data_IF_570395732331
#
_entry.id   IF_570395732331
#
_cell.length_a   1.000
_cell.length_b   1.000
_cell.length_c   1.000
_cell.angle_alpha   90.00
_cell.angle_beta   90.00
_cell.angle_gamma   90.00
#
_symmetry.space_group_name_H-M   'P 1'
#
loop_
_entity.id
_entity.type
_entity.pdbx_description
1 polymer ?
#
# COMPACT_ATOMS: atom_id res chain seq x y z
N UNK A 1 2.62 -22.88 -9.91
CA UNK A 1 1.57 -23.44 -9.01
C UNK A 1 0.81 -24.39 -9.91
N UNK A 2 0.04 -25.42 -9.47
CA UNK A 2 -0.36 -26.50 -9.91
C UNK A 2 -2.05 -26.24 -10.31
N UNK A 3 -2.50 -25.43 -10.32
CA UNK A 3 -3.92 -24.70 -10.13
C UNK A 3 -3.88 -23.37 -10.92
N UNK A 4 -2.13 -22.92 -11.36
CA UNK A 4 -2.29 -21.52 -12.70
C UNK A 4 -2.59 -20.53 -11.87
N UNK A 5 -2.66 -20.40 -10.63
CA UNK A 5 -2.46 -18.95 -9.65
C UNK A 5 -1.13 -18.26 -10.38
N UNK A 6 -0.90 -17.57 -10.68
CA UNK A 6 0.07 -16.79 -10.99
C UNK A 6 0.68 -16.18 -9.77
N UNK A 7 0.33 -14.93 -8.53
CA UNK A 7 0.60 -14.62 -7.89
C UNK A 7 -0.66 -14.67 -6.18
N UNK A 8 0.28 -14.23 -5.27
CA UNK A 8 -0.55 -14.53 -3.79
C UNK A 8 -0.50 -12.84 -3.20
N UNK A 9 -1.84 -12.01 -3.17
CA UNK A 9 -1.69 -11.29 -2.84
C UNK A 9 -1.78 -11.50 -1.34
N UNK A 10 -1.06 -10.85 -0.28
CA UNK A 10 -1.18 -10.32 1.10
C UNK A 10 -0.96 -9.05 1.94
N UNK A 11 -0.83 -8.62 2.95
CA UNK A 11 -0.83 -7.85 4.15
C UNK A 11 0.02 -8.46 5.19
N UNK A 12 0.81 -6.90 6.10
CA UNK A 12 1.45 -7.57 7.49
C UNK A 12 1.01 -6.43 8.27
N UNK A 13 -0.78 -5.98 7.84
CA UNK A 13 -1.11 -5.10 8.70
C UNK A 13 -1.91 -6.49 10.17
N UNK A 14 -1.34 -5.38 11.43
CA UNK A 14 -1.30 -5.79 12.20
C UNK A 14 -2.48 -5.19 13.56
N UNK A 15 -2.78 -4.00 13.20
CA UNK A 15 -3.44 -2.87 14.52
C UNK A 15 -4.76 -2.59 13.57
N UNK A 16 -4.79 -3.74 12.10
CA UNK A 16 -6.41 -3.25 11.04
C UNK A 16 -5.72 -1.99 10.21
N UNK A 17 -7.91 -1.91 9.76
CA UNK A 17 -7.31 -0.25 8.75
C UNK A 17 -8.16 0.97 9.30
N UNK A 18 -6.98 1.63 10.34
CA UNK A 18 -7.73 2.80 11.48
C UNK A 18 -8.09 3.52 10.28
N UNK A 19 -9.78 4.20 10.41
CA UNK A 19 -10.50 5.39 9.78
C UNK A 19 -11.20 6.13 10.86
N UNK A 20 -11.73 7.43 10.19
CA UNK A 20 -12.52 8.06 11.01
C UNK A 20 -14.12 7.50 10.70
N UNK A 21 -14.90 8.88 10.92
CA UNK A 21 -16.41 8.55 10.17
C UNK A 21 -16.21 8.65 8.76
N UNK A 22 -17.29 8.00 8.33
CA UNK A 22 -17.40 8.14 6.87
C UNK A 22 -18.11 9.44 6.30
N UNK A 23 -17.29 9.96 5.31
CA UNK A 23 -18.19 11.38 4.65
C UNK A 23 -18.90 10.98 3.93
N UNK A 24 -19.86 12.13 3.24
CA UNK A 24 -21.09 11.68 2.08
C UNK A 24 -19.84 12.17 1.34
N UNK A 25 -19.95 11.70 0.05
CA UNK A 25 -19.46 11.90 -1.17
C UNK A 25 -20.68 12.51 -2.70
N UNK A 26 -19.93 12.03 -3.72
CA UNK A 26 -21.44 12.33 -4.43
C UNK A 26 -22.39 11.19 -4.71
N UNK A 27 -23.45 11.70 -5.37
CA UNK A 27 -24.54 10.70 -5.44
C UNK A 27 -25.24 10.31 -3.79
N UNK A 28 -24.49 11.24 -3.06
CA UNK A 28 -24.67 10.39 -1.44
C UNK A 28 -23.84 9.37 -1.31
N UNK A 29 -23.05 8.59 -1.69
CA UNK A 29 -21.99 7.99 -1.39
C UNK A 29 -21.76 7.97 0.38
N UNK A 30 -21.40 6.51 1.09
CA UNK A 30 -20.56 6.75 2.33
C UNK A 30 -19.12 6.64 1.69
N UNK A 31 -17.93 7.73 1.85
CA UNK A 31 -16.77 7.20 1.13
C UNK A 31 -16.00 7.15 2.50
N UNK A 32 -14.92 6.34 2.72
CA UNK A 32 -13.57 5.69 3.39
C UNK A 32 -12.89 6.85 3.98
N UNK A 33 -13.19 7.37 5.13
CA UNK A 33 -12.31 8.88 5.32
C UNK A 33 -11.12 8.36 6.44
N UNK A 34 -10.41 9.00 6.04
CA UNK A 34 -9.24 9.31 7.18
C UNK A 34 -8.68 10.65 7.70
N UNK A 35 -9.35 11.26 8.86
CA UNK A 35 -8.84 12.92 9.61
C UNK A 35 -7.86 12.56 10.57
N UNK A 36 -6.73 12.53 10.55
CA UNK A 36 -6.31 12.58 11.51
C UNK A 36 -6.45 13.17 12.79
N UNK A 37 -6.70 14.26 12.82
CA UNK A 37 -7.35 15.13 13.73
C UNK A 37 -8.77 14.47 14.42
N UNK A 38 -9.71 13.93 13.70
CA UNK A 38 -10.36 12.87 14.38
C UNK A 38 -10.05 11.80 14.73
N UNK A 39 -9.05 11.38 14.91
CA UNK A 39 -8.65 9.72 15.41
C UNK A 39 -8.27 10.09 16.97
N UNK A 40 -8.67 8.47 17.29
CA UNK A 40 -8.08 9.19 19.09
C UNK A 40 -6.56 8.54 18.90
N UNK A 41 -5.91 9.26 19.40
CA UNK A 41 -4.59 9.23 19.46
C UNK A 41 -3.98 8.51 20.07
N UNK A 42 -4.59 8.51 21.34
CA UNK A 42 -4.18 7.77 22.77
C UNK A 42 -4.86 6.22 22.66
N UNK A 43 -5.47 5.90 21.26
CA UNK A 43 -5.90 4.28 21.14
C UNK A 43 -4.78 3.60 22.12
N UNK A 44 -5.29 2.42 22.83
CA UNK A 44 -4.78 1.38 23.37
C UNK A 44 -3.79 0.41 22.33
N UNK A 45 -2.26 -0.05 22.75
CA UNK A 45 -1.70 -1.29 21.62
C UNK A 45 -3.16 -2.28 21.22
N UNK A 46 -3.19 -2.68 20.26
CA UNK A 46 -3.85 -3.40 19.97
C UNK A 46 -3.16 -5.24 20.17
N UNK A 47 -3.52 -6.11 20.09
CA UNK A 47 -2.80 -7.69 20.01
C UNK A 47 -1.16 -7.70 19.68
N UNK A 48 -0.66 -6.26 18.73
CA UNK A 48 0.91 -6.79 18.63
C UNK A 48 1.56 -5.82 19.79
N UNK A 49 0.94 -5.29 21.05
CA UNK A 49 1.79 -4.76 22.06
C UNK A 49 2.43 -3.64 21.48
N UNK A 50 3.61 -3.36 21.77
CA UNK A 50 4.27 -2.51 21.05
C UNK A 50 5.76 -3.08 20.10
N UNK A 51 5.77 -2.52 19.14
CA UNK A 51 6.39 -3.11 18.18
C UNK A 51 7.03 -1.91 17.65
N UNK A 52 8.40 -1.92 17.62
CA UNK A 52 8.88 -0.86 17.35
C UNK A 52 9.74 -0.91 15.72
N UNK A 53 10.36 -0.14 14.99
CA UNK A 53 10.77 -0.27 13.99
C UNK A 53 11.56 -1.22 13.63
N UNK A 54 13.03 -1.55 14.67
CA UNK A 54 13.56 -2.62 14.31
C UNK A 54 12.92 -3.86 14.48
N UNK A 55 11.92 -4.25 15.59
CA UNK A 55 11.40 -5.29 15.71
C UNK A 55 10.58 -5.94 14.67
N UNK A 56 9.88 -4.65 14.57
CA UNK A 56 9.01 -4.75 12.91
C UNK A 56 10.13 -5.10 11.91
N UNK A 57 11.38 -4.76 11.47
CA UNK A 57 11.39 -4.94 10.51
C UNK A 57 12.49 -6.40 10.42
N UNK A 58 12.98 -6.67 11.58
CA UNK A 58 13.21 -8.10 12.03
C UNK A 58 11.97 -9.17 11.60
N UNK A 59 11.15 -8.94 11.76
CA UNK A 59 10.24 -10.24 11.46
C UNK A 59 9.51 -9.85 10.10
N UNK A 60 9.92 -8.87 9.60
CA UNK A 60 9.21 -8.78 7.98
C UNK A 60 10.47 -9.58 7.16
N UNK A 61 11.82 -9.93 7.99
CA UNK A 61 12.96 -10.15 6.97
C UNK A 61 12.88 -11.44 7.57
N UNK A 62 12.45 -12.20 8.67
CA UNK A 62 12.47 -13.36 8.80
C UNK A 62 11.13 -14.13 8.04
N UNK A 63 10.43 -13.71 8.03
CA UNK A 63 9.18 -13.88 6.84
C UNK A 63 9.88 -14.14 5.31
N UNK A 64 10.47 -13.08 5.17
CA UNK A 64 10.74 -12.74 3.45
C UNK A 64 11.48 -13.98 3.32
N UNK A 65 12.69 -14.08 4.26
CA UNK A 65 13.72 -15.41 4.20
C UNK A 65 12.85 -17.16 3.93
N UNK A 66 11.92 -17.32 4.80
CA UNK A 66 11.01 -18.29 4.39
C UNK A 66 10.36 -18.37 2.67
N UNK A 67 9.58 -17.56 2.94
CA UNK A 67 8.54 -17.23 1.85
C UNK A 67 9.42 -17.02 0.30
N UNK A 68 10.49 -15.84 0.26
CA UNK A 68 10.77 -15.87 -1.20
C UNK A 68 11.22 -17.10 -1.86
N UNK A 69 12.34 -18.07 -1.52
CA UNK A 69 12.61 -18.95 -1.88
C UNK A 69 11.51 -20.32 -1.98
N UNK A 70 9.98 -20.12 -1.86
CA UNK A 70 8.99 -20.88 -1.84
C UNK A 70 8.14 -20.44 -2.98
N UNK A 71 8.56 -19.10 -2.98
CA UNK A 71 8.00 -18.50 -4.43
C UNK A 71 8.48 -18.46 -5.39
N UNK A 72 10.07 -18.73 -5.25
CA UNK A 72 10.96 -18.97 -6.42
C UNK A 72 10.85 -19.96 -7.06
N UNK A 73 10.72 -20.94 -6.15
CA UNK A 73 10.60 -22.74 -6.60
C UNK A 73 9.18 -23.10 -7.02
N UNK A 74 8.29 -22.17 -6.52
CA UNK A 74 6.71 -22.19 -7.17
C UNK A 74 6.43 -21.65 -8.34
N UNK A 75 7.02 -20.54 -8.96
CA UNK A 75 7.26 -19.67 -9.80
C UNK A 75 5.60 -18.75 -9.22
N UNK A 76 5.50 -18.50 -8.55
CA UNK A 76 4.51 -17.59 -7.72
C UNK A 76 4.64 -16.49 -7.13
N UNK A 77 4.24 -15.00 -7.54
CA UNK A 77 4.05 -13.79 -7.27
C UNK A 77 4.17 -13.45 -6.16
N UNK A 78 4.49 -12.53 -4.81
CA UNK A 78 4.06 -12.42 -3.68
C UNK A 78 4.03 -10.87 -3.82
N UNK A 79 3.18 -10.30 -3.44
CA UNK A 79 2.23 -9.53 -4.04
C UNK A 79 2.07 -8.44 -2.57
N UNK A 80 2.64 -7.71 -1.78
CA UNK A 80 2.40 -7.59 -0.19
C UNK A 80 1.83 -6.10 -0.85
N UNK A 81 0.71 -5.81 0.22
CA UNK A 81 -0.38 -4.47 -0.01
C UNK A 81 0.77 -3.40 1.48
N UNK A 82 0.96 -2.37 0.94
CA UNK A 82 1.19 -1.39 1.48
C UNK A 82 0.19 -1.36 3.36
N UNK A 83 1.07 -0.55 4.22
CA UNK A 83 0.03 -0.31 5.27
C UNK A 83 -0.85 0.83 5.04
N UNK A 84 -2.18 0.10 5.19
CA UNK A 84 -3.19 1.64 5.02
C UNK A 84 -3.96 1.62 6.26
N UNK A 85 -3.90 2.77 6.37
CA UNK A 85 -3.25 4.47 6.07
C UNK A 85 -1.73 4.59 6.40
N UNK A 86 -0.94 5.27 6.08
CA UNK A 86 0.16 6.00 6.54
C UNK A 86 -0.43 6.54 8.61
N UNK A 87 0.34 6.10 9.45
CA UNK A 87 -0.28 6.98 10.76
C UNK A 87 1.36 7.17 11.46
N UNK A 88 1.50 8.47 11.96
CA UNK A 88 2.19 8.39 13.05
C UNK A 88 2.80 7.53 14.00
N UNK A 89 4.65 7.80 13.93
CA UNK A 89 4.85 6.21 14.65
C UNK A 89 4.45 6.13 16.05
N UNK A 90 4.05 4.94 16.27
CA UNK A 90 3.98 4.35 17.58
C UNK A 90 2.17 4.35 17.78
N UNK A 91 1.34 4.97 17.10
CA UNK A 91 0.16 4.95 17.29
C UNK A 91 -0.26 3.20 17.13
N UNK A 92 -1.26 3.33 18.09
CA UNK A 92 -1.89 1.86 18.36
C UNK A 92 -0.29 1.11 19.03
N UNK A 93 0.52 1.28 19.31
CA UNK A 93 1.72 0.55 19.74
C UNK A 93 2.43 0.40 18.41
N UNK A 94 2.15 0.57 16.96
CA UNK A 94 2.51 0.11 16.33
C UNK A 94 3.11 0.72 15.34
N UNK A 95 4.49 1.08 14.75
CA UNK A 95 5.46 1.91 13.70
C UNK A 95 5.11 0.96 12.67
N UNK A 96 4.30 1.90 11.68
CA UNK A 96 3.85 1.30 10.12
C UNK A 96 5.00 1.39 9.21
N UNK A 97 6.09 0.47 9.14
CA UNK A 97 7.10 0.36 8.26
C UNK A 97 6.78 0.37 6.96
N UNK A 98 5.66 0.05 6.34
CA UNK A 98 5.07 -0.09 5.03
C UNK A 98 4.21 0.60 4.82
N UNK A 99 4.33 1.59 6.03
CA UNK A 99 2.93 2.93 5.77
C UNK A 99 4.08 4.30 4.66
N UNK A 100 5.06 3.77 4.74
CA UNK A 100 6.22 4.89 3.88
C UNK A 100 6.57 4.40 2.53
N UNK A 101 6.86 5.31 2.00
CA UNK A 101 7.49 5.15 0.13
C UNK A 101 9.11 4.58 0.72
N UNK A 102 9.59 5.18 1.31
CA UNK A 102 10.82 4.24 1.62
C UNK A 102 10.78 3.22 2.19
N UNK A 103 9.82 3.22 3.32
CA UNK A 103 9.32 2.02 3.72
C UNK A 103 9.05 0.77 2.68
N UNK A 104 8.67 0.92 1.47
CA UNK A 104 7.94 0.34 0.58
C UNK A 104 9.62 -0.38 -0.04
N UNK A 105 10.52 0.75 -0.44
CA UNK A 105 11.62 0.75 -1.41
C UNK A 105 12.45 -0.29 -0.26
N UNK A 106 12.66 0.05 0.47
CA UNK A 106 13.48 -1.10 1.62
C UNK A 106 12.87 -2.63 1.69
N UNK A 107 11.60 -2.26 1.69
CA UNK A 107 10.82 -4.03 1.59
C UNK A 107 11.12 -4.60 0.13
N UNK A 108 11.25 -4.43 -0.78
CA UNK A 108 11.62 -4.45 -1.98
C UNK A 108 13.00 -4.79 -2.31
N UNK A 109 14.18 -4.15 -1.43
CA UNK A 109 15.30 -4.24 -1.58
C UNK A 109 15.88 -5.45 -0.52
N UNK A 110 14.94 -5.92 0.29
CA UNK A 110 15.05 -7.15 1.24
C UNK A 110 14.48 -9.12 0.32
N UNK A 111 16.09 -9.69 0.49
CA UNK A 111 15.55 -11.08 -0.41
C UNK A 111 15.23 -10.79 -1.49
N UNK A 112 15.77 -10.00 -2.44
CA UNK A 112 15.38 -9.74 -4.02
C UNK A 112 15.43 -10.79 -4.76
N UNK A 113 13.59 -10.62 -5.59
CA UNK A 113 13.85 -11.99 -6.28
C UNK A 113 12.25 -11.39 -7.39
N UNK A 114 12.89 -12.14 -8.22
CA UNK A 114 11.66 -11.44 -9.27
C UNK A 114 10.33 -12.10 -9.21
N UNK A 115 9.99 -12.63 -7.93
CA UNK A 115 8.68 -13.52 -7.22
C UNK A 115 8.93 -12.60 -5.73
N UNK A 116 9.10 -11.83 -5.72
CA UNK A 116 8.78 -10.69 -4.48
C UNK A 116 8.80 -8.97 -4.45
N UNK A 117 7.56 -8.62 -4.61
CA UNK A 117 6.97 -7.53 -4.71
C UNK A 117 6.11 -7.03 -4.31
N UNK A 118 4.99 -5.80 -4.69
CA UNK A 118 4.00 -5.06 -4.31
C UNK A 118 2.94 -5.64 -4.79
N UNK A 119 1.96 -5.72 -3.97
CA UNK A 119 0.08 -5.38 -4.56
C UNK A 119 0.48 -3.93 -4.52
N UNK A 120 0.41 -3.04 -5.10
CA UNK A 120 0.83 -1.56 -5.35
C UNK A 120 -0.67 -0.84 -5.38
N UNK A 121 -1.62 -0.50 -4.03
CA UNK A 121 -2.49 0.10 -3.86
C UNK A 121 -1.77 1.25 -4.54
N UNK A 122 -2.04 1.47 -4.95
CA UNK A 122 -1.89 3.57 -5.67
C UNK A 122 -2.71 4.28 -4.82
N UNK A 123 -4.20 4.17 -4.17
CA UNK A 123 -4.60 4.94 -3.14
C UNK A 123 -3.72 4.77 -1.64
N UNK A 124 -3.68 3.56 -1.09
CA UNK A 124 -2.85 3.70 -0.28
C UNK A 124 -1.46 4.16 -0.11
N UNK A 125 -1.01 4.08 -1.26
CA UNK A 125 0.40 4.61 -1.35
C UNK A 125 0.34 6.23 -1.41
N UNK A 126 -0.68 6.84 -2.40
CA UNK A 126 -1.21 8.18 -2.35
C UNK A 126 -1.12 9.04 -1.16
N UNK A 127 -1.67 8.59 -0.06
CA UNK A 127 -2.10 8.64 1.27
C UNK A 127 -0.77 8.54 2.30
N UNK A 128 0.38 8.60 1.50
CA UNK A 128 1.54 8.53 2.09
C UNK A 128 2.01 10.14 1.69
N UNK A 129 1.78 10.52 0.83
CA UNK A 129 1.91 11.74 0.12
C UNK A 129 1.67 13.14 0.42
N UNK A 130 2.63 14.04 0.38
CA UNK A 130 1.59 15.61 0.76
C UNK A 130 1.00 16.06 -0.26
N UNK A 131 1.60 15.82 -1.63
CA UNK A 131 0.68 16.11 -2.77
C UNK A 131 1.14 15.02 -3.79
N UNK A 132 -0.04 14.16 -3.74
CA UNK A 132 0.00 12.88 -4.03
C UNK A 132 -0.58 13.23 -5.73
N UNK A 133 -0.98 14.45 -5.99
CA UNK A 133 -1.21 14.34 -7.47
C UNK A 133 -0.36 14.79 -8.56
N UNK A 134 1.17 14.71 -8.16
CA UNK A 134 2.26 15.18 -8.19
C UNK A 134 3.19 13.70 -8.09
N UNK A 135 3.54 13.69 -6.76
CA UNK A 135 4.20 12.85 -6.52
C UNK A 135 4.13 11.16 -6.96
N UNK A 136 2.56 11.02 -7.34
CA UNK A 136 2.83 9.50 -7.32
C UNK A 136 3.04 8.72 -8.39
N UNK A 137 3.38 9.27 -9.68
CA UNK A 137 3.99 9.07 -10.76
C UNK A 137 4.85 8.94 -10.70
N UNK A 138 5.92 9.42 -10.27
CA UNK A 138 7.68 9.45 -9.83
C UNK A 138 7.46 7.76 -9.03
N UNK A 139 6.89 7.32 -8.38
CA UNK A 139 6.62 6.40 -7.25
C UNK A 139 6.27 5.18 -8.45
N UNK A 140 5.49 5.29 -8.91
CA UNK A 140 5.02 4.30 -9.95
C UNK A 140 6.28 4.33 -10.62
N UNK A 141 7.02 5.07 -11.31
CA UNK A 141 7.95 4.60 -12.43
C UNK A 141 9.29 3.93 -11.32
N UNK A 142 9.34 4.37 -9.92
CA UNK A 142 10.10 3.80 -9.26
C UNK A 142 9.79 2.74 -9.28
N UNK A 143 8.87 1.80 -8.58
CA UNK A 143 8.62 0.21 -8.43
C UNK A 143 8.29 -0.36 -10.39
N UNK A 144 7.70 0.50 -11.08
CA UNK A 144 7.49 -0.31 -12.05
C UNK A 144 8.89 -0.51 -12.90
N UNK A 145 10.00 0.63 -12.78
CA UNK A 145 10.96 0.32 -14.07
C UNK A 145 11.57 -1.07 -13.11
N UNK A 146 11.68 -1.33 -12.38
CA UNK A 146 12.25 -2.43 -10.96
C UNK A 146 11.43 -3.71 -11.69
N UNK A 147 10.28 -3.60 -11.99
CA UNK A 147 9.09 -5.20 -11.82
C UNK A 147 8.99 -5.42 -10.73
N UNK A 148 8.78 -4.62 -9.82
CA UNK A 148 8.31 -4.81 -8.39
C UNK A 148 6.55 -4.66 -8.04
N UNK A 149 5.60 -4.33 -8.97
CA UNK A 149 4.36 -4.15 -9.20
C UNK A 149 4.02 -5.38 -9.83
N UNK A 150 2.89 -6.03 -8.95
CA UNK A 150 2.20 -7.43 -9.23
C UNK A 150 1.16 -7.67 -9.41
N UNK A 151 0.39 -6.11 -8.89
CA UNK A 151 -1.14 -5.88 -8.83
C UNK A 151 -0.97 -4.54 -8.79
N UNK A 152 -2.29 -3.94 -9.23
CA UNK A 152 -2.57 -2.65 -8.77
C UNK A 152 -4.19 -2.64 -8.74
N UNK A 153 -4.34 -1.88 -7.30
CA UNK A 153 -4.94 -1.51 -6.58
C UNK A 153 -5.41 -0.06 -7.17
N UNK A 154 -6.48 0.05 -7.94
CA UNK A 154 -6.56 1.56 -9.15
C UNK A 154 -7.27 2.39 -8.19
N UNK A 155 -7.15 2.95 -6.97
CA UNK A 155 -8.20 3.82 -6.17
C UNK A 155 -7.69 5.48 -6.45
N UNK A 156 -8.56 5.83 -6.38
CA UNK A 156 -8.20 8.07 -5.94
C UNK A 156 -8.54 7.89 -5.01
N UNK A 157 -7.88 8.81 -4.21
CA UNK A 157 -8.16 9.96 -2.99
C UNK A 157 -8.65 11.15 -3.29
N UNK A 158 -9.05 11.95 -2.23
CA UNK A 158 -9.35 13.34 -2.51
C UNK A 158 -8.67 13.49 -1.21
N UNK A 159 -7.77 14.53 -0.98
CA UNK A 159 -6.97 14.76 -0.01
C UNK A 159 -4.87 14.20 -0.32
N UNK A 160 -4.98 14.37 1.05
CA UNK A 160 -2.93 13.53 1.11
C UNK A 160 -3.13 13.22 2.30
N UNK A 161 -1.66 12.59 2.93
CA UNK A 161 -0.98 12.42 4.02
C UNK A 161 -2.28 12.82 4.93
N UNK A 162 -2.38 11.80 6.05
CA UNK A 162 -3.02 11.95 6.91
C UNK A 162 -4.27 12.60 7.31
N UNK A 163 -4.82 13.18 6.10
CA UNK A 163 -6.08 13.72 5.74
C UNK A 163 -6.60 13.94 4.29
N UNK A 164 -7.23 12.50 4.18
CA UNK A 164 -8.08 11.84 2.69
C UNK A 164 -9.55 11.28 2.81
N UNK A 165 -10.15 11.31 1.32
CA UNK A 165 -11.34 10.85 1.70
C UNK A 165 -10.87 9.55 0.37
N UNK A 166 -11.34 8.25 0.34
CA UNK A 166 -11.41 7.02 -0.78
C UNK A 166 -12.93 7.93 -1.66
N UNK A 167 -12.27 8.45 -2.85
CA UNK A 167 -13.73 8.75 -3.96
C UNK A 167 -13.28 7.81 -5.36
N UNK A 168 -14.33 8.21 -5.89
CA UNK A 168 -14.58 7.60 -7.35
C UNK A 168 -13.24 8.28 -8.40
N UNK A 169 -12.42 6.95 -9.43
CA UNK A 169 -11.63 7.50 -9.58
C UNK A 169 -11.53 8.63 -10.50
N UNK A 170 -12.56 9.23 -10.79
CA UNK A 170 -12.73 11.08 -11.57
C UNK A 170 -12.92 12.16 -10.61
N UNK A 171 -12.87 12.09 -9.39
CA UNK A 171 -13.06 12.86 -8.09
C UNK A 171 -11.92 13.33 -7.41
N UNK A 172 -10.69 12.26 -7.19
CA UNK A 172 -9.37 12.83 -6.40
C UNK A 172 -8.88 13.67 -7.07
N UNK A 173 -7.20 13.59 -6.20
CA UNK A 173 -6.09 14.56 -6.24
C UNK A 173 -5.64 13.90 -7.34
N UNK A 174 -5.73 12.60 -8.08
CA UNK A 174 -4.53 12.31 -8.41
C UNK A 174 -5.18 11.96 -10.42
N UNK A 175 -4.75 12.50 -11.30
CA UNK A 175 -5.19 12.36 -12.98
C UNK A 175 -4.94 11.04 -13.19
N UNK A 176 -6.11 10.30 -13.09
CA UNK A 176 -6.09 8.42 -13.23
C UNK A 176 -5.53 8.40 -14.79
N UNK A 177 -5.76 9.24 -15.50
CA UNK A 177 -5.58 9.05 -17.22
C UNK A 177 -4.24 9.16 -17.46
N UNK A 178 -3.15 10.16 -16.54
CA UNK A 178 -2.30 10.03 -16.50
C UNK A 178 -1.38 9.02 -15.80
N UNK A 179 -2.22 8.32 -14.98
CA UNK A 179 -1.48 7.16 -13.82
C UNK A 179 -1.72 5.74 -14.85
N UNK A 180 -2.46 5.73 -15.99
CA UNK A 180 -2.86 5.03 -16.54
C UNK A 180 -1.57 4.95 -17.94
N UNK A 181 -1.47 6.09 -18.53
CA UNK A 181 -0.18 6.09 -19.08
C UNK A 181 1.18 6.25 -18.43
N UNK A 182 1.37 6.41 -17.02
CA UNK A 182 2.61 5.78 -16.53
C UNK A 182 2.47 4.55 -15.93
N UNK A 183 2.02 3.71 -15.70
CA UNK A 183 1.99 2.44 -15.75
C UNK A 183 2.22 1.49 -17.45
N UNK A 184 1.86 2.55 -18.34
CA UNK A 184 2.36 1.38 -19.36
C UNK A 184 3.37 2.16 -19.79
N UNK A 185 4.13 3.33 -19.47
CA UNK A 185 5.88 3.65 -20.01
C UNK A 185 6.33 2.92 -19.45
N UNK A 186 6.08 2.32 -17.89
CA UNK A 186 6.55 1.53 -17.13
C UNK A 186 6.64 0.18 -17.84
N UNK A 187 5.88 -0.14 -18.76
CA UNK A 187 5.40 -1.46 -19.14
C UNK A 187 5.17 -2.47 -18.16
N UNK A 188 3.84 -1.99 -17.46
CA UNK A 188 3.48 -2.80 -16.31
C UNK A 188 2.24 -3.71 -17.26
N UNK A 189 2.26 -4.92 -17.32
CA UNK A 189 1.24 -5.64 -18.11
C UNK A 189 0.34 -6.55 -17.36
N UNK A 190 0.33 -6.78 -16.13
CA UNK A 190 -1.04 -7.02 -14.65
C UNK A 190 -1.93 -6.91 -14.60
N UNK A 191 -3.12 -7.14 -13.98
CA UNK A 191 -4.06 -6.45 -13.82
C UNK A 191 -4.30 -4.96 -13.05
N UNK A 192 -5.12 -4.15 -13.01
CA UNK A 192 -5.77 -2.96 -12.81
C UNK A 192 -6.49 -3.34 -12.04
N UNK A 193 -7.07 -3.05 -11.10
CA UNK A 193 -8.19 -3.75 -10.34
C UNK A 193 -8.67 -2.61 -9.78
N UNK A 194 -10.20 -2.38 -9.59
CA UNK A 194 -10.48 -0.90 -9.48
C UNK A 194 -11.11 -1.80 -7.73
N UNK A 195 -11.21 -0.42 -7.37
CA UNK A 195 -10.47 -1.03 -5.34
C UNK A 195 -12.28 -0.16 -5.04
N UNK A 196 -13.12 0.20 -5.42
CA UNK A 196 -13.80 0.55 -4.88
C UNK A 196 -14.84 1.01 -6.41
#
# INVERSE_FOLDING_TARGET
SKVGIPAVKYNMNIIGIPRSEQERGRGGSLNSTFRWEKIDKNADPGIAGILDVDTNWERIDYFLEKIVPVAEEFKVRLACHPHDPYTPDGYKGVTRVLGTVDGLKKFISLHESPYHGLNFCQGTVSEMLDDPGKEIFEVIRYFGERKKIFNVHFRNILGKKLDFMEVFPDEGSIDMIEALKTYKEVGYEYMLMPDH
#
